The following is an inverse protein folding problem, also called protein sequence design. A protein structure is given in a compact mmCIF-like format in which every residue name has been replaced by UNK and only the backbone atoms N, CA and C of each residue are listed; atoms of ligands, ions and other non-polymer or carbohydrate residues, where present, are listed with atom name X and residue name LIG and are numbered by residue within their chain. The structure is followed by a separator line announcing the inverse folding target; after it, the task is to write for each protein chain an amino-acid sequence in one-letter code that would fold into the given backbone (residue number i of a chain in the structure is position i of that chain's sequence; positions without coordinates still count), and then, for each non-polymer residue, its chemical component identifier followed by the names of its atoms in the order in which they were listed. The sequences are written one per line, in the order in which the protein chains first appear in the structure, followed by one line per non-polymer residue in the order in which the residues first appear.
data_IF_273361347180
#
_entry.id   IF_273361347180
#
_cell.length_a   1.000
_cell.length_b   1.000
_cell.length_c   1.000
_cell.angle_alpha   90.00
_cell.angle_beta   90.00
_cell.angle_gamma   90.00
#
_symmetry.space_group_name_H-M   'P 1'
#
loop_
_entity.id
_entity.type
_entity.pdbx_description
1 polymer ?
#
# COMPACT_ATOMS: atom_id res chain seq x y z
N UNK A 1 17.31 -3.84 -11.47
CA UNK A 1 18.03 -4.85 -11.24
C UNK A 1 17.58 -6.33 -12.26
N UNK A 2 18.52 -7.38 -12.29
CA UNK A 2 17.93 -8.14 -13.50
C UNK A 2 17.07 -9.16 -12.24
N UNK A 3 16.02 -9.91 -13.02
CA UNK A 3 15.07 -10.65 -12.18
C UNK A 3 15.36 -12.02 -10.98
N UNK A 4 16.26 -12.41 -11.74
CA UNK A 4 16.97 -13.63 -10.97
C UNK A 4 18.07 -12.76 -10.11
N UNK A 5 18.48 -11.98 -10.09
CA UNK A 5 19.19 -11.13 -8.86
C UNK A 5 18.36 -10.45 -7.72
N UNK A 6 17.35 -9.99 -8.13
CA UNK A 6 16.10 -9.42 -7.18
C UNK A 6 16.05 -10.77 -6.72
N UNK A 7 15.56 -12.08 -6.85
CA UNK A 7 14.88 -13.05 -6.87
C UNK A 7 15.77 -13.75 -5.58
N UNK A 8 17.51 -13.87 -5.89
CA UNK A 8 17.72 -14.31 -5.31
C UNK A 8 18.31 -13.59 -3.88
N UNK A 9 17.80 -12.30 -3.62
CA UNK A 9 18.39 -11.24 -2.83
C UNK A 9 16.78 -11.70 -2.17
N UNK A 10 15.43 -11.72 -2.80
CA UNK A 10 14.85 -11.80 -1.89
C UNK A 10 14.89 -12.79 -1.22
N UNK A 11 14.77 -13.98 -1.58
CA UNK A 11 14.71 -15.82 -0.88
C UNK A 11 16.03 -15.13 0.31
N UNK A 12 17.42 -14.58 0.36
CA UNK A 12 18.32 -14.48 0.92
C UNK A 12 17.25 -13.78 2.41
N UNK A 13 16.75 -12.08 2.15
CA UNK A 13 16.27 -11.86 3.12
C UNK A 13 15.34 -12.33 3.79
N UNK A 14 14.02 -13.33 2.84
CA UNK A 14 13.18 -14.09 3.38
C UNK A 14 13.82 -15.10 4.49
N UNK A 15 15.32 -15.66 4.38
CA UNK A 15 15.87 -16.66 5.30
C UNK A 15 16.28 -16.04 6.29
N UNK A 16 16.24 -14.73 6.25
CA UNK A 16 16.24 -13.40 7.66
C UNK A 16 15.56 -13.35 8.42
N UNK A 17 14.10 -13.79 8.04
CA UNK A 17 12.86 -13.21 9.16
C UNK A 17 12.05 -12.27 8.52
N UNK A 18 12.47 -11.72 7.19
CA UNK A 18 11.19 -10.65 6.39
C UNK A 18 10.63 -11.81 5.96
N UNK A 19 9.54 -10.77 6.10
CA UNK A 19 7.94 -11.44 5.61
C UNK A 19 7.09 -11.12 4.56
N UNK A 20 7.83 -9.50 4.30
CA UNK A 20 7.02 -8.79 3.21
C UNK A 20 7.83 -8.55 2.55
N UNK A 21 8.00 -8.18 0.89
CA UNK A 21 8.89 -8.02 0.06
C UNK A 21 8.00 -6.90 -0.88
N UNK A 22 9.07 -6.45 -1.37
CA UNK A 22 8.49 -5.35 -2.35
C UNK A 22 9.45 -4.96 -3.86
N UNK A 23 8.55 -5.51 -5.00
CA UNK A 23 9.12 -5.21 -6.07
C UNK A 23 8.71 -3.97 -6.67
N UNK A 24 9.97 -3.13 -7.75
CA UNK A 24 9.49 -2.41 -8.74
C UNK A 24 9.99 -3.07 -9.74
N UNK A 25 8.53 -3.13 -11.12
CA UNK A 25 8.97 -3.82 -12.32
C UNK A 25 9.14 -2.58 -12.96
N UNK A 26 9.48 -2.41 -14.13
CA UNK A 26 9.98 -1.65 -15.07
C UNK A 26 9.37 -1.77 -15.98
N UNK A 27 8.22 -1.08 -16.51
CA UNK A 27 7.40 -1.26 -17.94
C UNK A 27 8.27 -1.88 -18.56
N UNK A 28 9.08 -1.72 -19.59
CA UNK A 28 9.61 -2.49 -20.09
C UNK A 28 10.10 -4.16 -20.39
N UNK A 29 9.92 -4.33 -18.84
CA UNK A 29 10.22 -5.75 -18.47
C UNK A 29 9.18 -6.43 -18.44
N UNK A 30 7.90 -5.96 -18.07
CA UNK A 30 7.17 -6.70 -17.60
C UNK A 30 6.28 -7.59 -18.68
N UNK A 31 6.56 -8.74 -18.39
CA UNK A 31 6.20 -10.22 -18.85
C UNK A 31 6.22 -11.53 -18.27
N UNK A 32 5.41 -11.85 -18.54
CA UNK A 32 4.76 -13.63 -17.84
C UNK A 32 6.19 -14.20 -17.09
N UNK A 33 7.35 -14.13 -18.17
CA UNK A 33 8.39 -15.08 -17.78
C UNK A 33 9.39 -14.09 -16.87
N UNK A 34 9.35 -12.86 -16.95
CA UNK A 34 9.84 -12.06 -15.82
C UNK A 34 9.36 -12.25 -14.45
N UNK A 35 7.89 -12.14 -14.45
CA UNK A 35 7.15 -12.69 -12.88
C UNK A 35 7.62 -13.90 -12.48
N UNK A 36 7.63 -14.84 -13.56
CA UNK A 36 8.14 -16.44 -13.21
C UNK A 36 9.65 -16.71 -12.85
N UNK A 37 10.26 -15.91 -13.34
CA UNK A 37 11.22 -15.67 -12.74
C UNK A 37 11.62 -14.39 -11.57
N UNK A 38 11.10 -14.27 -11.16
CA UNK A 38 11.27 -13.15 -10.00
C UNK A 38 10.59 -13.68 -8.72
N UNK A 39 9.54 -14.63 -9.07
CA UNK A 39 8.80 -15.06 -8.10
C UNK A 39 9.23 -16.59 -7.56
N UNK A 40 10.22 -17.02 -8.29
CA UNK A 40 10.52 -18.38 -8.29
C UNK A 40 10.91 -18.93 -6.95
N UNK A 41 10.52 -19.73 -6.29
CA UNK A 41 10.40 -20.51 -5.34
C UNK A 41 9.94 -19.65 -3.64
N UNK A 42 9.56 -18.66 -4.36
CA UNK A 42 8.68 -17.65 -3.16
C UNK A 42 7.66 -18.21 -3.13
N UNK A 43 7.15 -18.24 -2.06
CA UNK A 43 5.75 -18.66 -1.26
C UNK A 43 4.53 -17.80 -1.62
N UNK A 44 3.72 -17.46 -2.44
CA UNK A 44 2.86 -16.33 -1.84
C UNK A 44 1.72 -15.99 -0.75
N UNK A 45 1.64 -17.75 -0.51
CA UNK A 45 0.34 -17.80 0.76
C UNK A 45 1.15 -17.13 1.74
N UNK A 46 2.54 -17.33 2.23
CA UNK A 46 3.39 -17.52 3.53
C UNK A 46 4.09 -15.78 3.19
N UNK A 47 4.33 -14.95 2.49
CA UNK A 47 4.80 -13.47 1.97
C UNK A 47 3.88 -12.69 1.84
N UNK A 48 3.87 -11.58 2.51
CA UNK A 48 3.04 -10.35 1.26
C UNK A 48 4.29 -9.83 0.47
N UNK A 49 3.27 -10.14 -0.48
CA UNK A 49 4.11 -9.64 -2.18
C UNK A 49 3.36 -7.97 -2.71
N UNK A 50 4.45 -7.06 -2.62
CA UNK A 50 3.77 -5.53 -3.04
C UNK A 50 4.86 -5.38 -3.86
N UNK A 51 4.19 -4.90 -5.28
CA UNK A 51 4.94 -4.52 -6.85
C UNK A 51 4.20 -2.95 -7.03
N UNK A 52 4.78 -2.35 -7.29
CA UNK A 52 5.07 -0.92 -7.91
C UNK A 52 5.56 -1.31 -9.98
N UNK A 53 4.95 -0.25 -10.57
CA UNK A 53 5.57 -0.28 -11.98
C UNK A 53 5.05 1.12 -12.42
N UNK A 54 5.22 1.77 -13.68
CA UNK A 54 5.08 2.59 -14.14
C UNK A 54 3.02 3.12 -14.21
N UNK A 55 2.96 4.07 -14.14
CA UNK A 55 0.73 3.99 -13.87
C UNK A 55 0.39 3.56 -15.13
N UNK A 56 1.07 3.46 -16.34
CA UNK A 56 -0.22 2.72 -17.67
C UNK A 56 0.22 1.89 -17.69
N UNK A 57 0.75 0.84 -16.44
CA UNK A 57 1.22 -0.35 -16.89
C UNK A 57 0.45 -1.24 -15.56
N UNK A 58 -0.38 -0.67 -14.43
CA UNK A 58 -0.61 -1.24 -13.60
C UNK A 58 -1.16 -2.06 -13.60
N UNK A 59 -2.28 -1.93 -14.80
CA UNK A 59 -3.39 -2.99 -15.14
C UNK A 59 -2.77 -4.35 -15.59
N UNK A 60 -2.04 -4.07 -16.85
CA UNK A 60 -1.12 -5.24 -17.18
C UNK A 60 -0.74 -5.92 -15.94
N UNK A 61 0.02 -5.42 -14.98
CA UNK A 61 1.18 -5.85 -14.00
C UNK A 61 -0.08 -7.02 -13.16
N UNK A 62 -1.44 -6.17 -12.97
CA UNK A 62 -2.32 -6.90 -12.11
C UNK A 62 -2.65 -8.25 -12.72
N UNK A 63 -2.86 -8.07 -14.02
CA UNK A 63 -3.26 -9.41 -15.22
C UNK A 63 -2.45 -10.37 -15.02
N UNK A 64 -1.19 -9.97 -15.28
CA UNK A 64 0.21 -10.61 -15.34
C UNK A 64 0.25 -11.51 -13.98
N UNK A 65 0.14 -10.77 -12.89
CA UNK A 65 0.14 -11.58 -11.65
C UNK A 65 -0.68 -12.56 -11.19
N UNK A 66 -2.25 -12.07 -11.44
CA UNK A 66 -3.35 -12.79 -11.26
C UNK A 66 -3.10 -14.26 -12.24
N UNK A 67 -2.60 -14.26 -13.51
CA UNK A 67 -2.01 -15.57 -13.84
C UNK A 67 -1.41 -16.15 -13.81
N UNK A 68 -0.24 -15.51 -13.54
CA UNK A 68 0.87 -16.41 -12.58
C UNK A 68 0.49 -16.87 -10.99
N UNK A 69 -0.48 -16.34 -10.33
CA UNK A 69 -0.84 -17.42 -8.86
C UNK A 69 -2.04 -17.94 -9.24
N UNK A 70 -2.98 -17.73 -10.02
CA UNK A 70 -3.66 -19.52 -11.05
C UNK A 70 -2.80 -20.37 -11.39
N UNK A 71 -2.05 -19.93 -12.16
CA UNK A 71 -0.55 -21.08 -12.89
C UNK A 71 -0.07 -21.70 -11.89
N UNK A 72 0.36 -21.55 -10.74
CA UNK A 72 1.09 -21.95 -9.38
C UNK A 72 -0.18 -22.19 -8.61
N UNK A 73 -1.48 -23.10 -9.26
CA UNK A 73 -2.84 -23.07 -7.87
C UNK A 73 -2.13 -22.85 -6.34
N UNK A 74 -2.32 -21.67 -6.55
CA UNK A 74 -2.53 -20.64 -5.37
C UNK A 74 -4.08 -20.47 -4.60
N UNK A 75 -4.25 -20.50 -3.37
CA UNK A 75 -5.21 -19.87 -2.91
C UNK A 75 -5.47 -18.41 -2.74
N UNK A 76 -6.29 -17.92 -3.68
CA UNK A 76 -6.55 -16.13 -4.18
C UNK A 76 -6.71 -15.71 -2.94
N UNK A 77 -7.47 -16.31 -2.17
CA UNK A 77 -8.28 -15.53 -0.91
C UNK A 77 -7.13 -15.26 0.45
N UNK A 78 -5.96 -16.33 0.33
CA UNK A 78 -5.14 -16.25 1.18
C UNK A 78 -4.05 -15.05 0.96
N UNK A 79 -3.62 -14.90 -0.73
CA UNK A 79 -2.76 -14.33 -1.00
C UNK A 79 -2.96 -12.67 -0.18
N UNK A 80 -1.57 -12.24 0.31
CA UNK A 80 -1.59 -10.67 0.66
C UNK A 80 -0.55 -9.68 0.27
N UNK A 81 -0.83 -8.60 0.02
CA UNK A 81 -0.14 -7.63 -0.91
C UNK A 81 -0.34 -6.11 -1.51
N UNK A 82 0.16 -6.01 -2.12
CA UNK A 82 -0.28 -4.39 -3.02
C UNK A 82 0.23 -4.24 -4.24
N UNK A 83 -0.60 -3.93 -4.74
CA UNK A 83 -0.30 -3.46 -6.56
C UNK A 83 -0.24 -1.73 -6.49
N UNK A 84 1.03 -0.38 -6.12
CA UNK A 84 0.65 0.53 -5.62
C UNK A 84 0.63 1.06 -7.04
N UNK A 85 -0.89 1.73 -7.16
CA UNK A 85 -1.42 2.78 -8.01
C UNK A 85 -1.83 3.61 -7.08
N UNK A 86 -0.82 5.12 -7.75
CA UNK A 86 -0.77 6.29 -6.87
C UNK A 86 -0.70 7.50 -8.24
N UNK A 87 -1.95 7.67 -8.18
CA UNK A 87 -2.56 8.71 -9.15
C UNK A 87 -1.58 10.26 -9.00
N UNK A 88 -2.41 10.64 -6.94
CA UNK A 88 -2.17 12.11 -6.96
C UNK A 88 -0.56 12.24 -6.74
N UNK A 89 0.07 11.16 -6.03
CA UNK A 89 1.70 11.59 -5.76
C UNK A 89 2.59 11.60 -7.26
N UNK A 90 2.18 11.33 -8.40
CA UNK A 90 2.51 11.16 -9.04
C UNK A 90 2.07 12.82 -10.00
N UNK A 91 1.08 13.00 -9.51
CA UNK A 91 0.76 14.48 -10.14
C UNK A 91 1.56 15.71 -9.30
N UNK A 92 1.43 15.60 -8.23
CA UNK A 92 2.24 15.94 -7.01
C UNK A 92 3.75 16.39 -7.18
N UNK A 93 4.36 14.87 -7.40
CA UNK A 93 5.80 15.19 -7.50
C UNK A 93 6.05 15.51 -9.05
N UNK A 94 5.01 15.40 -10.15
CA UNK A 94 6.06 15.79 -11.53
C UNK A 94 4.76 17.11 -12.08
N UNK A 95 3.53 17.56 -11.14
CA UNK A 95 2.94 18.53 -12.02
C UNK A 95 1.87 18.42 -13.37
N UNK A 96 2.06 17.19 -13.24
CA UNK A 96 1.25 16.55 -14.60
C UNK A 96 0.19 15.40 -14.20
N UNK A 97 -0.58 15.51 -14.71
CA UNK A 97 -2.18 14.75 -14.73
C UNK A 97 -1.70 13.48 -15.66
N UNK A 98 -2.06 12.13 -15.85
CA UNK A 98 -1.47 11.40 -16.76
C UNK A 98 -2.78 10.32 -16.82
N UNK A 99 -3.35 10.71 -17.36
CA UNK A 99 -4.50 9.39 -17.91
C UNK A 99 -6.12 9.61 -16.75
N UNK A 100 -6.73 8.64 -17.40
CA UNK A 100 -7.79 9.21 -16.31
C UNK A 100 -8.13 7.97 -15.07
N UNK A 101 -7.77 8.60 -13.73
CA UNK A 101 -7.93 7.93 -12.27
C UNK A 101 -9.04 7.08 -12.09
N UNK A 102 -10.40 7.12 -12.89
CA UNK A 102 -11.44 6.81 -12.46
C UNK A 102 -11.29 5.69 -13.36
N UNK A 103 -11.41 5.35 -14.62
CA UNK A 103 -11.20 4.26 -15.46
C UNK A 103 -9.94 3.57 -15.29
N UNK A 104 -8.62 4.11 -14.91
CA UNK A 104 -7.83 3.22 -14.33
C UNK A 104 -8.05 2.18 -13.07
N UNK A 105 -8.37 2.82 -12.09
CA UNK A 105 -8.84 2.14 -10.76
C UNK A 105 -9.82 1.55 -10.65
N UNK A 106 -10.86 1.71 -11.96
CA UNK A 106 -12.26 0.48 -12.52
C UNK A 106 -11.36 -0.66 -13.26
N UNK A 107 -10.44 -0.71 -14.13
CA UNK A 107 -10.07 -1.29 -14.52
C UNK A 107 -8.73 -2.38 -13.78
N UNK A 108 -7.97 -1.41 -13.04
CA UNK A 108 -7.11 -2.52 -11.70
C UNK A 108 -7.93 -3.04 -10.49
N UNK A 109 -9.58 -2.76 -10.45
CA UNK A 109 -10.30 -3.45 -9.32
C UNK A 109 -10.71 -4.66 -9.82
N UNK A 110 -11.22 -4.52 -11.29
CA UNK A 110 -11.37 -5.49 -11.68
C UNK A 110 -10.73 -6.88 -12.24
N UNK A 111 -9.34 -6.24 -12.45
CA UNK A 111 -8.23 -7.23 -12.91
C UNK A 111 -7.46 -7.89 -11.48
N UNK A 112 -8.21 -7.25 -10.43
CA UNK A 112 -7.67 -7.82 -8.98
C UNK A 112 -8.87 -8.15 -8.13
N UNK A 113 -10.13 -8.49 -8.74
CA UNK A 113 -11.09 -9.10 -8.06
C UNK A 113 -10.98 -10.12 -7.42
N UNK A 114 -10.59 -11.40 -7.75
CA UNK A 114 -10.43 -12.67 -7.52
C UNK A 114 -8.91 -12.55 -6.55
N UNK A 115 -8.88 -11.58 -5.81
CA UNK A 115 -7.66 -10.90 -4.82
C UNK A 115 -7.97 -10.46 -3.85
N UNK A 116 -9.22 -10.88 -3.18
CA UNK A 116 -9.70 -9.73 -1.98
C UNK A 116 -8.87 -9.42 -0.92
N UNK A 117 -7.95 -9.50 -1.11
CA UNK A 117 -6.41 -8.96 0.11
C UNK A 117 -5.43 -8.35 -0.48
N UNK A 118 -5.10 -8.04 -1.62
CA UNK A 118 -4.68 -7.37 -1.81
C UNK A 118 -5.45 -5.57 -2.20
N UNK A 119 -4.58 -4.44 -2.27
CA UNK A 119 -4.49 -3.06 -1.93
C UNK A 119 -3.74 -2.78 -3.56
N UNK A 120 -4.69 -2.08 -3.94
CA UNK A 120 -4.55 -1.02 -5.66
C UNK A 120 -4.27 -0.09 -5.40
N UNK A 121 -5.24 0.80 -4.14
CA UNK A 121 -4.95 2.11 -4.27
C UNK A 121 -3.97 2.91 -3.54
N UNK A 122 -3.00 3.40 -4.06
CA UNK A 122 -2.11 3.78 -2.59
C UNK A 122 -2.12 4.97 -2.36
N UNK A 123 -1.97 5.70 -1.34
CA UNK A 123 -1.95 7.09 -0.91
C UNK A 123 -0.41 7.04 -0.23
N UNK A 124 0.80 7.52 -1.06
CA UNK A 124 2.12 7.59 -0.82
C UNK A 124 2.05 9.47 0.09
N UNK A 125 1.85 9.35 1.56
CA UNK A 125 2.12 10.54 2.34
C UNK A 125 4.20 11.12 2.52
N UNK A 126 4.51 9.29 2.46
CA UNK A 126 5.96 9.40 2.67
C UNK A 126 6.56 10.58 1.55
N UNK A 127 6.07 10.53 0.63
CA UNK A 127 6.50 11.86 -0.20
C UNK A 127 6.25 13.18 0.44
N UNK A 128 5.32 13.00 1.16
CA UNK A 128 5.33 15.16 1.68
C UNK A 128 6.19 14.45 2.98
N UNK A 129 6.55 14.12 4.03
CA UNK A 129 7.12 13.67 4.99
C UNK A 129 8.82 13.86 4.79
N UNK A 130 9.16 13.19 3.33
CA UNK A 130 10.30 13.59 2.71
C UNK A 130 10.85 14.82 2.35
N UNK A 131 9.64 15.41 1.82
CA UNK A 131 9.69 17.27 1.42
C UNK A 131 9.65 18.13 3.23
N UNK A 132 9.68 17.58 3.74
CA UNK A 132 9.26 17.88 5.41
C UNK A 132 8.46 18.54 5.85
N UNK A 133 7.37 18.02 5.86
CA UNK A 133 5.82 18.43 6.01
C UNK A 133 6.23 18.12 7.66
N UNK A 134 5.31 18.57 8.44
CA UNK A 134 5.10 18.42 9.82
C UNK A 134 3.87 17.01 9.87
N UNK A 135 4.40 16.50 11.06
CA UNK A 135 3.75 15.27 11.32
C UNK A 135 2.27 15.89 11.22
N UNK A 136 1.32 16.88 11.51
CA UNK A 136 -0.05 16.76 11.08
C UNK A 136 -0.85 17.46 9.82
N UNK A 137 0.37 17.75 9.14
CA UNK A 137 0.29 18.15 7.22
C UNK A 137 0.50 16.71 6.83
N UNK A 138 0.96 15.97 7.13
CA UNK A 138 1.31 14.73 6.37
C UNK A 138 -0.08 13.86 6.43
N UNK A 139 -0.75 13.89 8.05
CA UNK A 139 -1.95 13.24 8.14
C UNK A 139 -2.95 13.65 7.36
N UNK A 140 -3.51 15.39 7.53
CA UNK A 140 -4.28 15.75 7.26
C UNK A 140 -3.88 15.85 5.57
N UNK A 141 -2.62 15.76 5.05
CA UNK A 141 -3.12 15.91 3.06
C UNK A 141 -3.17 14.03 2.89
N UNK A 142 -2.82 12.75 3.39
CA UNK A 142 -2.75 12.04 3.67
C UNK A 142 -4.42 11.69 3.43
N UNK A 143 -4.96 11.79 4.71
CA UNK A 143 -6.06 11.39 4.77
C UNK A 143 -7.25 12.52 3.98
N UNK A 144 -7.20 13.98 3.40
CA UNK A 144 -7.76 14.02 2.13
C UNK A 144 -7.78 13.22 0.86
N UNK A 145 -6.13 12.93 0.58
CA UNK A 145 -5.83 11.87 -0.88
C UNK A 145 -6.71 10.83 -0.20
N UNK A 146 -6.85 10.08 0.54
CA UNK A 146 -7.84 8.86 0.70
C UNK A 146 -9.02 8.79 0.50
N UNK A 147 -9.90 10.28 0.90
CA UNK A 147 -10.80 10.46 0.64
C UNK A 147 -11.55 10.77 -0.78
N UNK A 148 -10.28 11.75 -1.56
CA UNK A 148 -10.79 11.90 -3.01
C UNK A 148 -10.51 10.93 -3.46
N UNK A 149 -10.03 9.44 -3.83
CA UNK A 149 -10.43 8.12 -3.89
C UNK A 149 -12.23 7.58 -3.28
N UNK A 150 -12.16 7.66 -2.21
CA UNK A 150 -13.73 7.30 -1.79
C UNK A 150 -14.72 8.33 -2.48
N UNK A 151 -14.36 9.44 -2.53
CA UNK A 151 -15.38 10.27 -3.20
C UNK A 151 -15.48 10.09 -4.87
N UNK A 152 -14.34 9.84 -5.40
CA UNK A 152 -14.27 10.02 -7.24
C UNK A 152 -14.45 8.53 -7.63
N UNK A 153 -14.38 7.57 -6.87
CA UNK A 153 -14.68 6.05 -6.78
C UNK A 153 -16.18 5.70 -6.34
N UNK A 154 -16.85 6.75 -5.80
CA UNK A 154 -18.59 6.28 -5.12
C UNK A 154 -19.02 6.96 -6.18
N UNK A 155 -18.99 8.56 -6.52
CA UNK A 155 -19.30 9.26 -7.50
C UNK A 155 -19.69 7.92 -8.76
N UNK A 156 -18.61 7.22 -9.33
CA UNK A 156 -18.67 6.33 -10.69
C UNK A 156 -19.26 5.28 -10.02
N UNK A 157 -20.26 4.84 -9.45
CA UNK A 157 -20.59 4.17 -8.91
C UNK A 157 -20.14 2.57 -8.59
N UNK A 158 -18.83 3.30 -7.77
CA UNK A 158 -18.40 1.36 -6.90
C UNK A 158 -19.01 1.86 -5.40
N UNK A 159 -18.93 0.60 -4.90
CA UNK A 159 -19.48 0.59 -3.66
C UNK A 159 -18.20 0.95 -2.83
N UNK A 160 -18.96 2.07 -1.98
CA UNK A 160 -17.54 2.44 -0.76
C UNK A 160 -16.60 1.03 0.47
N UNK A 161 -17.38 0.30 0.42
CA UNK A 161 -17.21 -0.47 1.29
C UNK A 161 -15.63 -1.38 0.24
N UNK A 162 -15.87 -1.81 -0.95
CA UNK A 162 -14.82 -2.09 -1.75
C UNK A 162 -14.00 -1.06 -2.01
N UNK A 163 -13.82 0.27 -1.88
CA UNK A 163 -12.96 1.06 -2.26
C UNK A 163 -12.25 1.44 -1.16
N UNK A 164 -12.64 1.55 0.06
CA UNK A 164 -12.05 1.61 0.96
C UNK A 164 -10.93 0.24 1.66
N UNK A 165 -11.56 -0.83 1.60
CA UNK A 165 -10.71 -1.97 1.61
C UNK A 165 -9.92 -1.93 0.86
N UNK A 166 -9.57 -1.26 -0.68
CA UNK A 166 -8.57 -1.77 -1.72
C UNK A 166 -7.48 -0.47 -1.72
N UNK A 167 -7.69 0.31 -0.48
CA UNK A 167 -6.79 1.65 -0.23
C UNK A 167 -5.57 1.64 0.56
N UNK A 168 -4.43 1.25 0.63
CA UNK A 168 -3.15 1.37 1.30
C UNK A 168 -2.44 2.90 1.58
N UNK A 169 -2.23 2.83 2.97
CA UNK A 169 -1.61 4.24 3.27
C UNK A 169 -0.54 4.02 3.15
N UNK A 170 0.64 4.85 2.63
CA UNK A 170 2.41 4.88 2.96
C UNK A 170 2.99 6.01 3.70
N UNK A 171 2.91 5.75 5.22
CA UNK A 171 3.14 6.97 6.16
C UNK A 171 4.81 7.20 5.57
N UNK A 172 5.43 8.56 6.02
CA UNK A 172 6.79 8.52 6.86
C UNK A 172 6.96 8.51 8.34
N UNK A 173 8.30 8.36 8.64
CA UNK A 173 8.34 8.00 10.18
C UNK A 173 9.19 9.35 10.36
N UNK A 174 9.06 9.74 11.36
CA UNK A 174 9.94 11.10 11.61
C UNK A 174 10.82 10.68 12.79
N UNK A 175 11.42 11.40 13.68
CA UNK A 175 12.76 11.62 14.72
C UNK A 175 11.72 11.90 15.87
N UNK A 176 10.36 12.58 15.98
CA UNK A 176 9.60 12.87 16.86
C UNK A 176 8.62 11.66 17.96
N UNK A 177 9.42 10.49 18.24
CA UNK A 177 8.74 9.29 18.41
C UNK A 177 7.57 9.38 19.00
N UNK A 178 6.87 10.23 20.03
CA UNK A 178 5.64 10.37 20.42
C UNK A 178 4.76 10.81 19.97
N UNK A 179 5.26 11.79 19.08
CA UNK A 179 4.44 12.35 18.17
C UNK A 179 3.71 11.50 16.71
N UNK A 180 4.75 10.41 16.37
CA UNK A 180 4.72 9.56 15.25
C UNK A 180 3.34 8.58 15.97
N UNK A 181 4.15 7.57 17.15
CA UNK A 181 2.75 6.91 17.72
C UNK A 181 1.41 7.53 17.66
N UNK A 182 1.12 8.93 18.21
CA UNK A 182 0.32 9.72 17.87
C UNK A 182 -0.39 9.53 16.80
N UNK A 183 0.28 10.50 15.77
CA UNK A 183 0.05 10.23 14.31
C UNK A 183 -0.85 8.84 13.89
N UNK A 184 -0.35 7.76 13.68
CA UNK A 184 -0.59 6.23 13.14
C UNK A 184 -2.10 6.20 14.12
N UNK A 185 -2.07 5.95 15.77
CA UNK A 185 -3.35 6.21 16.10
C UNK A 185 -4.73 6.82 15.69
N UNK A 186 -4.05 7.99 15.56
CA UNK A 186 -4.97 9.54 14.95
C UNK A 186 -5.45 9.01 13.58
N UNK A 187 -4.54 8.67 13.23
CA UNK A 187 -5.02 8.45 11.52
C UNK A 187 -5.87 7.17 11.40
N UNK A 188 -5.88 5.92 11.81
CA UNK A 188 -6.51 4.58 12.15
C UNK A 188 -8.55 5.81 12.88
N UNK A 189 -8.22 6.24 13.56
CA UNK A 189 -9.31 6.84 13.91
C UNK A 189 -10.05 7.90 13.27
N UNK A 190 -9.34 8.64 12.95
CA UNK A 190 -9.93 9.47 11.78
C UNK A 190 -10.34 9.07 9.93
N UNK A 191 -9.74 7.92 9.76
CA UNK A 191 -9.97 7.44 8.46
C UNK A 191 -11.39 6.62 8.86
N UNK A 192 -11.42 5.86 10.03
CA UNK A 192 -12.46 5.22 10.23
C UNK A 192 -13.57 5.78 10.06
N UNK A 193 -13.88 7.10 10.89
CA UNK A 193 -14.81 8.34 10.68
C UNK A 193 -15.10 8.57 9.13
N UNK A 194 -14.08 8.83 8.53
CA UNK A 194 -14.31 9.02 6.91
C UNK A 194 -14.92 8.14 6.92
N UNK A 195 -14.29 7.26 6.55
CA UNK A 195 -15.40 5.76 5.90
C UNK A 195 -16.30 5.79 6.10
N UNK A 196 -17.12 5.93 7.43
CA UNK A 196 -18.07 5.80 8.06
C UNK A 196 -18.98 6.78 7.37
N UNK A 197 -18.36 8.27 7.45
CA UNK A 197 -19.58 8.96 6.13
C UNK A 197 -19.88 8.94 4.86
N UNK A 198 -19.44 7.55 4.23
CA UNK A 198 -19.89 7.02 3.56
C UNK A 198 -20.65 5.58 3.46
N UNK A 199 -21.56 5.64 4.84
CA UNK A 199 -22.54 4.27 4.93
C UNK A 199 -21.81 3.01 3.81
N UNK A 200 -20.82 2.95 4.30
CA UNK A 200 -19.83 1.60 3.40
C UNK A 200 -21.19 0.25 3.93
N UNK A 201 -21.91 0.18 2.92
CA UNK A 201 -22.31 -1.67 3.37
C UNK A 201 -21.65 -2.68 3.31
N UNK A 202 -21.68 -3.99 4.44
CA UNK A 202 -21.46 -5.04 3.69
C UNK A 202 -21.76 -5.66 2.59
N UNK A 203 -20.62 -6.11 1.83
CA UNK A 203 -21.01 -6.87 0.57
C UNK A 203 -21.27 -8.28 0.35
N UNK A 204 -20.70 -8.74 1.66
CA UNK A 204 -20.75 -10.50 2.20
C UNK A 204 -21.30 -10.55 3.81
N UNK A 205 -21.58 -11.90 3.86
CA UNK A 205 -21.89 -12.19 5.30
C UNK A 205 -20.67 -11.74 6.47
N UNK A 206 -20.58 -11.24 7.21
CA UNK A 206 -19.50 -10.61 7.72
C UNK A 206 -19.58 -9.86 9.16
N UNK A 207 -19.16 -11.08 10.23
CA UNK A 207 -18.99 -11.21 11.90
C UNK A 207 -19.17 -9.84 12.16
N UNK A 208 -18.67 -8.96 11.53
CA UNK A 208 -18.22 -7.59 12.42
C UNK A 208 -19.34 -6.73 11.31
N UNK A 209 -20.35 -6.96 11.16
CA UNK A 209 -21.62 -5.81 11.16
C UNK A 209 -22.21 -4.99 11.87
N UNK A 210 -22.24 -3.55 11.39
CA UNK A 210 -22.97 -2.78 12.81
C UNK A 210 -24.79 -2.83 12.51
N UNK A 211 -24.80 -2.14 13.57
CA UNK A 211 -26.29 -2.13 13.78
C UNK A 211 -27.40 -1.98 12.80
N UNK A 212 -26.65 -1.21 11.94
CA UNK A 212 -27.36 -0.96 10.82
C UNK A 212 -26.93 -1.17 9.19
N UNK A 213 -26.42 -3.01 9.41
CA UNK A 213 -25.87 -3.10 8.14
C UNK A 213 -24.32 -2.76 7.53
N UNK A 214 -23.62 -1.40 8.06
CA UNK A 214 -22.74 -1.07 8.29
C UNK A 214 -21.26 -2.24 7.85
N UNK A 215 -20.32 -1.91 7.06
CA UNK A 215 -19.22 -2.61 7.29
C UNK A 215 -18.47 -2.12 8.12
N UNK A 216 -17.84 -2.42 9.30
CA UNK A 216 -16.50 -1.80 9.72
C UNK A 216 -15.89 -2.50 10.27
N UNK A 217 -15.46 -3.56 8.56
CA UNK A 217 -14.05 -4.10 8.55
C UNK A 217 -13.63 -3.14 7.29
N UNK A 218 -14.51 -2.03 6.97
CA UNK A 218 -14.20 -1.04 5.34
C UNK A 218 -13.31 -0.10 6.20
N UNK A 219 -13.52 0.61 7.18
CA UNK A 219 -12.97 1.43 7.71
C UNK A 219 -11.51 1.29 9.02
N UNK A 220 -11.34 0.06 8.45
CA UNK A 220 -9.95 -1.10 8.90
C UNK A 220 -9.06 -0.08 8.16
N UNK A 221 -8.04 0.68 8.65
CA UNK A 221 -6.74 1.29 7.71
C UNK A 221 -5.66 0.78 7.53
N UNK A 222 -5.39 0.23 6.43
CA UNK A 222 -4.11 -0.30 5.91
C UNK A 222 -2.48 0.53 5.65
N UNK A 223 -1.40 0.32 7.35
CA UNK A 223 -0.85 1.49 7.68
C UNK A 223 0.89 0.93 6.97
N UNK A 224 1.42 1.13 5.89
CA UNK A 224 2.84 0.72 6.00
C UNK A 224 3.11 2.08 6.19
N UNK A 225 4.59 1.65 6.70
CA UNK A 225 5.70 2.90 6.95
C UNK A 225 6.63 2.76 6.98
N UNK A 226 7.84 4.10 6.22
CA UNK A 226 8.42 4.02 6.15
C UNK A 226 9.57 5.20 6.98
N UNK A 227 11.06 4.56 7.35
CA UNK A 227 11.62 5.53 7.78
C UNK A 227 11.80 6.62 7.01
N UNK A 228 11.96 8.08 7.55
CA UNK A 228 11.98 9.24 6.74
C UNK A 228 13.23 9.79 6.28
N UNK A 229 14.00 9.65 4.98
CA UNK A 229 14.99 10.18 4.88
C UNK A 229 14.99 11.70 4.58
N UNK A 230 14.34 12.38 5.08
CA UNK A 230 14.43 13.64 6.05
C UNK A 230 15.46 14.08 6.83
N UNK A 231 15.79 13.66 7.87
CA UNK A 231 16.04 13.38 9.10
C UNK A 231 17.83 12.08 9.26
N UNK A 232 17.55 12.09 7.70
CA UNK A 232 18.90 10.86 7.58
C UNK A 232 20.25 12.28 7.45
N UNK A 233 21.29 12.02 7.73
CA UNK A 233 22.76 12.46 6.83
C UNK A 233 23.55 11.62 6.10
N UNK A 234 24.20 12.57 5.29
CA UNK A 234 25.11 11.61 4.17
C UNK A 234 26.33 11.03 5.06
N UNK A 235 26.89 12.00 6.04
CA UNK A 235 28.31 12.07 6.42
C UNK A 235 28.45 10.99 7.34
N UNK A 236 27.57 10.52 8.04
CA UNK A 236 27.73 9.51 9.08
C UNK A 236 26.26 8.52 9.00
N UNK A 237 26.71 7.23 8.37
CA UNK A 237 25.56 6.44 8.24
C UNK A 237 25.48 5.75 9.86
N UNK A 238 26.23 5.64 10.70
CA UNK A 238 26.20 4.91 11.88
C UNK A 238 25.42 5.47 13.01
N UNK A 239 25.26 7.48 12.87
CA UNK A 239 24.53 8.12 12.91
C UNK A 239 23.10 7.68 12.81
N UNK A 240 23.08 7.06 11.24
CA UNK A 240 21.62 6.96 11.14
C UNK A 240 20.58 5.41 11.44
N UNK A 241 21.96 4.75 12.08
CA UNK A 241 21.42 3.46 12.20
C UNK A 241 20.85 3.51 13.66
N UNK A 242 21.18 4.72 14.43
CA UNK A 242 20.18 4.58 15.39
C UNK A 242 19.18 6.03 15.30
N UNK A 243 18.98 6.49 14.58
CA UNK A 243 17.83 7.23 14.08
C UNK A 243 16.69 6.20 13.47
N UNK A 244 16.95 5.31 13.10
CA UNK A 244 15.82 4.69 12.14
C UNK A 244 15.26 3.56 13.09
N UNK A 245 16.31 3.44 13.60
CA UNK A 245 15.52 2.57 15.07
C UNK A 245 15.20 2.94 15.75
N UNK A 246 15.36 3.86 16.20
CA UNK A 246 14.31 4.82 17.39
C UNK A 246 12.47 5.21 16.60
N UNK A 247 13.03 5.57 15.31
CA UNK A 247 11.93 5.90 14.22
C UNK A 247 10.66 4.17 13.88
N UNK A 248 11.47 3.09 13.58
CA UNK A 248 11.02 1.88 13.19
C UNK A 248 10.42 1.59 14.55
N UNK A 249 10.90 1.65 16.27
CA UNK A 249 9.93 1.22 16.99
C UNK A 249 9.34 2.11 17.50
N UNK A 250 8.94 3.30 16.75
CA UNK A 250 7.37 4.25 17.07
C UNK A 250 6.88 3.66 16.58
N UNK A 251 7.35 3.22 15.38
CA UNK A 251 6.03 2.32 14.22
C UNK A 251 5.85 1.25 15.24
N UNK A 252 5.89 0.62 15.08
CA UNK A 252 5.97 -0.84 15.90
C UNK A 252 4.87 -0.89 16.91
N UNK A 253 4.99 0.32 17.97
CA UNK A 253 4.30 0.43 19.13
C UNK A 253 3.36 1.16 18.61
N UNK A 254 3.27 1.62 17.82
CA UNK A 254 1.93 2.04 17.02
C UNK A 254 1.19 1.29 16.65
N UNK A 255 1.45 -0.06 16.30
CA UNK A 255 0.99 -0.61 15.59
C UNK A 255 0.33 -0.55 14.11
N UNK A 256 1.29 -0.32 13.32
CA UNK A 256 1.50 0.02 11.63
C UNK A 256 1.60 -1.48 10.88
N UNK A 257 0.65 -1.95 10.01
CA UNK A 257 0.54 -3.33 9.71
C UNK A 257 2.03 -3.78 8.74
N UNK A 258 2.65 -3.10 8.45
CA UNK A 258 4.33 -3.39 7.52
C UNK A 258 5.37 -2.11 7.67
N UNK A 259 6.69 -2.32 8.06
CA UNK A 259 7.12 -1.35 7.68
C UNK A 259 9.10 -1.33 7.12
N UNK A 260 9.57 -0.83 6.58
CA UNK A 260 10.75 -0.55 5.76
C UNK A 260 11.46 0.19 6.59
#
# INVERSE_FOLDING_TARGET
ECPKEANAKALDILNKGVDSLSFHVKAKELNAEYIETLLKDICAECVELNFSTCQGHVVELAELLVAYFQKKDYDLTKLRGSINYDYFNKMLAKGKEKGDMVSTAKALLEATASLPKYRVLNVNALTLNNAGSYIFQELGYALAWGNEYMNQLTDAGLPAALVAKKIKFNFGISSNYFLEIAKFRAARMLWANIVASYNPECLRDCENKGEHNECRCAAKMRIHAETSTFNLTLFDAHVNLLRTQTEAMSAALAGVDSMT
#
